data_IF_060931989030
#
_entry.id   IF_060931989030
#
_cell.length_a   1.000
_cell.length_b   1.000
_cell.length_c   1.000
_cell.angle_alpha   90.00
_cell.angle_beta   90.00
_cell.angle_gamma   90.00
#
_symmetry.space_group_name_H-M   'P 1'
#
loop_
_entity.id
_entity.type
_entity.pdbx_description
1 polymer ?
#
# COMPACT_ATOMS: atom_id res chain seq x y z
N UNK A 1 -11.27 -6.42 -19.04
CA UNK A 1 -10.14 -7.55 -19.38
C UNK A 1 -8.75 -7.01 -18.80
N UNK A 2 -7.97 -5.99 -18.64
CA UNK A 2 -6.85 -5.86 -17.87
C UNK A 2 -7.22 -5.77 -16.09
N UNK A 3 -8.49 -4.79 -16.07
CA UNK A 3 -8.14 -4.51 -14.53
C UNK A 3 -8.85 -6.01 -14.08
N UNK A 4 -9.40 -6.63 -14.88
CA UNK A 4 -10.01 -8.05 -14.23
C UNK A 4 -9.24 -8.88 -14.03
N UNK A 5 -8.17 -8.84 -14.89
CA UNK A 5 -7.07 -9.79 -14.99
C UNK A 5 -5.97 -9.46 -13.74
N UNK A 6 -5.85 -8.29 -13.55
CA UNK A 6 -5.25 -7.85 -11.94
C UNK A 6 -6.16 -8.13 -11.28
N UNK A 7 -7.73 -8.08 -10.96
CA UNK A 7 -8.05 -8.29 -9.73
C UNK A 7 -8.22 -10.05 -9.45
N UNK A 8 -7.71 -11.01 -10.82
CA UNK A 8 -8.00 -12.34 -10.36
C UNK A 8 -6.69 -12.85 -9.04
N UNK A 9 -5.96 -12.12 -9.01
CA UNK A 9 -4.96 -12.84 -7.87
C UNK A 9 -5.09 -11.67 -6.87
N UNK A 10 -5.92 -10.82 -6.61
CA UNK A 10 -6.28 -9.88 -5.44
C UNK A 10 -6.64 -10.72 -4.49
N UNK A 11 -7.07 -10.21 -2.64
CA UNK A 11 -7.93 -11.00 -1.64
C UNK A 11 -8.94 -10.47 -2.27
N UNK A 12 -10.31 -11.19 -1.70
CA UNK A 12 -11.59 -10.34 -1.53
C UNK A 12 -11.43 -9.19 -0.84
N UNK A 13 -12.66 -7.94 -1.43
CA UNK A 13 -12.66 -6.40 -1.07
C UNK A 13 -12.59 -6.46 0.19
N UNK A 14 -13.35 -7.34 0.75
CA UNK A 14 -14.07 -7.08 2.22
C UNK A 14 -12.71 -7.27 3.48
N UNK A 15 -11.69 -8.21 2.69
CA UNK A 15 -10.60 -8.88 3.52
C UNK A 15 -9.24 -7.71 3.35
N UNK A 16 -9.61 -7.15 2.32
CA UNK A 16 -7.98 -6.54 1.55
C UNK A 16 -7.77 -5.48 2.32
N UNK A 17 -5.95 -5.33 2.19
CA UNK A 17 -5.11 -4.53 3.45
C UNK A 17 -5.98 -3.37 3.07
N UNK A 18 -6.33 -2.98 1.27
CA UNK A 18 -7.04 -1.65 1.38
C UNK A 18 -8.47 -1.56 0.55
N UNK A 19 -9.61 -1.45 1.21
CA UNK A 19 -10.76 -1.66 0.41
C UNK A 19 -10.90 -0.62 0.08
N UNK A 20 -10.69 0.46 -0.59
CA UNK A 20 -10.37 1.72 -0.98
C UNK A 20 -9.06 1.95 -2.15
N UNK A 21 -8.27 0.70 -2.45
CA UNK A 21 -7.34 0.84 -3.52
C UNK A 21 -7.70 1.38 -4.48
N UNK A 22 -6.58 2.23 -5.21
CA UNK A 22 -6.88 3.08 -6.70
C UNK A 22 -7.41 1.35 -7.66
N UNK A 23 -6.99 0.23 -7.33
CA UNK A 23 -7.59 -0.79 -8.26
C UNK A 23 -8.73 -1.22 -8.17
N UNK A 24 -9.58 -1.29 -6.90
CA UNK A 24 -10.86 -0.99 -6.48
C UNK A 24 -12.20 -0.12 -7.18
N UNK A 25 -11.44 0.86 -7.24
CA UNK A 25 -11.72 2.02 -8.04
C UNK A 25 -11.97 1.73 -9.46
N UNK A 26 -10.94 1.81 -10.13
CA UNK A 26 -11.07 1.05 -11.30
C UNK A 26 -11.83 0.09 -11.98
N UNK A 27 -11.57 -1.05 -11.04
CA UNK A 27 -12.52 -1.89 -11.18
C UNK A 27 -14.35 -1.36 -10.97
N UNK A 28 -14.73 -0.96 -9.96
CA UNK A 28 -15.74 -0.57 -9.82
C UNK A 28 -16.03 0.69 -10.95
N UNK A 29 -15.58 1.52 -11.36
CA UNK A 29 -15.51 2.69 -12.61
C UNK A 29 -16.00 1.74 -13.84
N UNK A 30 -15.74 0.09 -14.30
CA UNK A 30 -15.58 -0.60 -15.64
C UNK A 30 -16.54 -1.52 -14.59
N UNK A 31 -17.69 -1.35 -13.94
CA UNK A 31 -18.63 -2.30 -13.90
C UNK A 31 -18.14 -3.76 -13.08
N UNK A 32 -16.76 -3.89 -12.83
CA UNK A 32 -16.27 -5.10 -12.64
C UNK A 32 -16.19 -5.63 -10.84
N UNK A 33 -17.05 -6.19 -10.26
CA UNK A 33 -17.52 -6.56 -8.88
C UNK A 33 -16.28 -7.94 -8.53
N UNK A 34 -16.36 -8.24 -9.73
CA UNK A 34 -15.53 -10.00 -9.53
C UNK A 34 -14.76 -10.30 -10.77
N UNK A 35 -13.21 -10.89 -10.63
CA UNK A 35 -12.63 -11.71 -11.76
C UNK A 35 -13.46 -12.60 -12.26
N UNK A 36 -13.60 -13.30 -13.47
CA UNK A 36 -13.99 -13.84 -14.10
C UNK A 36 -12.72 -15.28 -14.17
N UNK A 37 -11.47 -14.82 -14.03
CA UNK A 37 -10.32 -15.63 -13.94
C UNK A 37 -10.10 -15.88 -12.65
N UNK A 38 -9.59 -17.22 -12.39
CA UNK A 38 -9.45 -18.00 -11.34
C UNK A 38 -8.25 -17.64 -10.75
N UNK A 39 -8.06 -17.03 -9.33
CA UNK A 39 -6.91 -17.29 -8.53
C UNK A 39 -6.16 -17.64 -9.00
N UNK A 40 -4.88 -17.81 -9.21
CA UNK A 40 -3.57 -18.69 -9.10
C UNK A 40 -3.27 -18.99 -7.78
N UNK A 41 -3.67 -20.40 -7.67
CA UNK A 41 -3.03 -21.34 -6.86
C UNK A 41 -1.97 -21.65 -7.01
N UNK A 42 -0.43 -20.91 -6.24
CA UNK A 42 0.59 -21.00 -7.23
C UNK A 42 1.48 -21.69 -5.06
N UNK A 43 0.94 -21.48 -4.01
CA UNK A 43 0.80 -21.77 -3.04
C UNK A 43 2.00 -20.81 -2.21
N UNK A 44 2.09 -19.98 -2.90
CA UNK A 44 2.88 -18.58 -1.83
C UNK A 44 1.84 -18.35 -1.12
N UNK A 45 2.77 -18.33 -0.09
CA UNK A 45 2.19 -17.63 1.33
C UNK A 45 2.97 -16.18 1.39
N UNK A 46 1.24 -15.31 1.40
CA UNK A 46 1.28 -13.87 1.62
C UNK A 46 2.54 -13.62 2.84
N UNK A 47 3.28 -12.08 2.07
CA UNK A 47 4.38 -12.13 3.27
C UNK A 47 3.45 -10.93 3.50
N UNK A 48 3.47 -11.17 5.26
CA UNK A 48 2.54 -9.46 5.99
C UNK A 48 3.71 -9.66 6.82
N UNK A 49 4.09 -8.17 6.29
CA UNK A 49 5.48 -7.48 7.17
C UNK A 49 4.46 -6.51 7.84
N UNK A 50 4.38 -6.24 9.32
CA UNK A 50 3.76 -5.25 10.27
C UNK A 50 5.27 -4.86 11.04
N UNK A 51 6.54 -5.04 11.17
CA UNK A 51 7.78 -4.97 11.13
C UNK A 51 7.59 -2.95 11.83
N UNK A 52 7.63 -2.62 10.94
CA UNK A 52 7.82 -0.95 10.91
C UNK A 52 6.42 -0.37 11.80
N UNK A 53 7.02 0.55 12.19
CA UNK A 53 5.76 1.51 12.75
C UNK A 53 4.46 1.92 12.57
N UNK A 54 5.20 2.59 11.08
CA UNK A 54 4.49 3.22 10.46
C UNK A 54 3.86 2.99 9.29
N UNK A 55 4.07 1.67 8.50
CA UNK A 55 3.48 1.26 7.67
C UNK A 55 3.70 -0.30 7.82
N UNK A 56 2.37 -1.10 7.15
CA UNK A 56 2.23 -2.08 6.74
C UNK A 56 2.14 -2.48 5.54
N UNK A 57 3.04 -3.84 5.30
CA UNK A 57 3.41 -4.86 4.36
C UNK A 57 2.93 -5.96 4.08
N UNK A 58 1.48 -5.76 2.98
CA UNK A 58 0.55 -7.45 2.79
C UNK A 58 0.60 -7.52 1.09
N UNK A 59 1.82 -8.46 0.95
CA UNK A 59 2.22 -8.42 -0.66
C UNK A 59 1.04 -9.90 -1.30
N UNK A 60 0.00 -9.73 -0.32
CA UNK A 60 -1.37 -10.72 -1.25
C UNK A 60 -2.21 -9.70 -2.27
N UNK A 61 -2.20 -8.26 -1.85
CA UNK A 61 -2.64 -7.51 -2.60
C UNK A 61 -1.48 -6.92 -4.03
N UNK A 62 -0.04 -7.71 -3.99
CA UNK A 62 0.80 -6.94 -4.88
C UNK A 62 0.76 -7.88 -6.11
N UNK A 63 0.64 -6.62 -7.39
CA UNK A 63 0.48 -6.93 -8.48
C UNK A 63 1.65 -6.71 -9.02
N UNK A 64 3.03 -6.73 -8.51
CA UNK A 64 4.24 -6.57 -9.24
C UNK A 64 4.33 -5.30 -10.21
N UNK A 65 4.04 -3.99 -9.83
CA UNK A 65 4.23 -3.13 -11.23
C UNK A 65 5.17 -1.88 -10.84
N UNK A 66 6.24 -2.27 -9.41
CA UNK A 66 7.32 -1.42 -9.43
C UNK A 66 6.96 -0.39 -9.36
N UNK A 67 5.98 0.52 -8.87
CA UNK A 67 5.56 1.58 -8.41
C UNK A 67 6.70 1.92 -7.15
N UNK A 68 6.56 1.13 -6.03
CA UNK A 68 7.26 1.41 -4.54
C UNK A 68 8.72 1.33 -4.81
N UNK A 69 9.05 0.44 -6.19
CA UNK A 69 10.70 0.45 -5.91
C UNK A 69 11.28 1.84 -6.76
N UNK A 70 10.33 2.25 -7.56
CA UNK A 70 10.44 3.96 -8.47
C UNK A 70 10.38 5.31 -7.17
N UNK A 71 9.35 4.77 -6.57
CA UNK A 71 9.07 5.90 -5.59
C UNK A 71 10.18 5.89 -4.70
N UNK A 72 10.83 4.81 -4.01
CA UNK A 72 11.81 4.95 -3.23
C UNK A 72 13.25 4.94 -3.83
N UNK A 73 13.42 4.63 -5.37
CA UNK A 73 14.40 4.88 -5.81
C UNK A 73 14.91 6.05 -6.44
N UNK A 74 13.95 6.56 -7.28
CA UNK A 74 13.58 7.57 -8.27
C UNK A 74 13.37 8.84 -7.43
N UNK A 75 12.27 8.72 -6.77
CA UNK A 75 11.73 10.01 -6.22
C UNK A 75 12.09 10.56 -4.32
N UNK A 76 12.44 9.76 -3.71
CA UNK A 76 13.45 9.60 -2.57
C UNK A 76 14.72 9.44 -2.56
N UNK A 77 15.31 9.01 -3.64
CA UNK A 77 16.52 8.32 -3.52
C UNK A 77 17.33 7.87 -2.40
N UNK A 78 16.15 7.06 -1.89
CA UNK A 78 17.06 6.34 -0.59
C UNK A 78 17.43 4.95 -1.19
N UNK A 79 16.53 4.48 -2.37
CA UNK A 79 17.15 2.80 -2.66
C UNK A 79 16.78 1.79 -2.09
N UNK A 80 16.04 1.47 -0.45
CA UNK A 80 15.66 0.60 0.30
C UNK A 80 15.16 -0.18 -0.72
N UNK A 81 14.34 -0.41 -1.63
CA UNK A 81 13.27 -1.19 -1.88
C UNK A 81 13.72 -1.49 -3.44
N UNK A 82 14.08 -3.13 -3.70
CA UNK A 82 14.40 -3.63 -4.60
C UNK A 82 13.42 -4.99 -5.06
N UNK A 83 13.08 -5.31 -6.13
CA UNK A 83 12.46 -6.65 -6.60
C UNK A 83 13.07 -7.75 -6.58
N UNK A 84 12.62 -8.49 -6.01
CA UNK A 84 13.48 -10.20 -5.56
C UNK A 84 12.52 -11.31 -6.82
N UNK A 85 12.99 -12.35 -6.77
CA UNK A 85 12.41 -13.28 -8.01
C UNK A 85 12.09 -13.32 -9.48
N UNK A 86 11.24 -13.80 -10.34
CA UNK A 86 11.22 -13.35 -11.26
C UNK A 86 9.65 -13.82 -12.04
N UNK A 87 9.08 -13.32 -12.75
CA UNK A 87 7.85 -13.44 -13.29
C UNK A 87 6.92 -13.40 -12.30
N UNK A 88 5.77 -14.30 -12.33
CA UNK A 88 5.03 -14.36 -11.17
C UNK A 88 5.20 -14.58 -9.66
N UNK A 89 6.36 -15.24 -9.79
CA UNK A 89 6.85 -14.77 -8.54
C UNK A 89 8.00 -13.54 -7.82
N UNK A 90 7.72 -12.82 -8.32
CA UNK A 90 8.34 -11.64 -8.35
C UNK A 90 8.03 -10.83 -7.11
N UNK A 91 8.60 -10.31 -6.46
CA UNK A 91 7.72 -9.66 -5.20
C UNK A 91 9.00 -8.24 -5.03
N UNK A 92 8.41 -6.99 -3.99
CA UNK A 92 9.19 -5.99 -3.59
C UNK A 92 10.07 -6.68 -2.14
N UNK A 93 11.44 -5.90 -1.99
CA UNK A 93 11.62 -6.86 -0.79
C UNK A 93 12.47 -5.41 -0.41
N UNK A 94 13.02 -5.59 0.79
CA UNK A 94 13.73 -4.00 1.21
C UNK A 94 15.24 -4.69 2.03
N UNK A 95 16.38 -3.83 1.52
CA UNK A 95 17.39 -4.32 1.82
C UNK A 95 17.39 -5.66 0.63
N UNK A 96 18.27 -6.76 2.12
CA UNK A 96 18.66 -8.17 1.53
C UNK A 96 17.74 -9.13 1.78
N UNK A 97 16.63 -8.66 1.75
CA UNK A 97 15.61 -9.65 2.77
C UNK A 97 14.95 -9.44 3.84
N UNK A 98 15.06 -8.08 4.27
CA UNK A 98 15.29 -7.63 5.86
C UNK A 98 13.62 -7.34 6.13
N UNK A 99 13.07 -7.93 7.06
CA UNK A 99 11.37 -7.07 7.55
C UNK A 99 11.99 -5.43 7.24
N UNK A 100 11.00 -4.87 6.90
CA UNK A 100 10.78 -3.46 6.56
C UNK A 100 11.36 -2.56 8.09
N UNK A 101 10.71 -2.34 8.90
CA UNK A 101 11.28 -2.44 10.28
C UNK A 101 12.56 -2.46 10.62
N UNK A 102 13.64 -3.41 10.33
CA UNK A 102 15.01 -3.60 10.41
C UNK A 102 15.58 -3.16 9.41
N UNK A 103 14.96 -3.11 8.43
CA UNK A 103 16.00 -2.31 6.58
C UNK A 103 16.47 -0.85 7.18
N UNK A 104 16.65 -0.22 6.04
CA UNK A 104 17.35 0.72 6.31
C UNK A 104 16.45 2.06 5.50
N UNK A 105 15.09 1.67 5.84
CA UNK A 105 14.05 2.80 5.31
C UNK A 105 14.08 3.38 6.33
N UNK A 106 13.63 5.10 6.06
CA UNK A 106 13.47 6.43 6.61
C UNK A 106 12.16 6.76 6.79
N UNK A 107 11.14 6.11 6.56
CA UNK A 107 9.92 6.29 6.53
C UNK A 107 9.42 7.19 5.85
N UNK A 108 9.68 7.47 4.74
CA UNK A 108 9.32 8.86 4.16
C UNK A 108 7.80 7.86 3.22
N UNK A 109 7.17 7.34 3.33
CA UNK A 109 5.84 7.16 3.32
C UNK A 109 5.70 6.93 1.57
N UNK A 110 6.72 7.54 0.74
CA UNK A 110 5.85 7.43 -0.79
C UNK A 110 5.69 6.48 -1.36
N UNK A 111 6.42 5.09 -0.71
CA UNK A 111 6.12 3.75 -1.60
C UNK A 111 4.70 3.66 -1.29
N UNK A 112 4.23 3.80 0.11
CA UNK A 112 2.53 3.49 0.35
C UNK A 112 1.72 4.46 -0.32
N UNK A 113 1.81 5.66 -0.84
CA UNK A 113 1.31 6.69 -1.45
C UNK A 113 1.35 6.23 -3.07
N UNK A 114 2.72 5.49 -3.19
CA UNK A 114 2.35 5.19 -4.84
C UNK A 114 1.82 4.03 -5.10
N UNK A 115 1.71 2.92 -4.23
CA UNK A 115 0.75 1.43 -4.00
C UNK A 115 -0.57 1.78 -4.66
N UNK A 116 -1.15 1.32 -6.14
CA UNK A 116 -1.76 1.34 -6.05
C UNK A 116 -3.17 0.69 -5.68
N UNK A 117 -2.63 -0.53 -5.09
CA UNK A 117 -3.53 -1.78 -4.64
C UNK A 117 -3.23 -2.06 -2.72
N UNK A 118 -2.94 -1.17 -2.53
CA UNK A 118 -2.81 -0.75 -0.97
C UNK A 118 -2.01 -2.16 -0.09
N UNK A 119 -1.32 -3.05 -1.09
CA UNK A 119 -0.05 -3.88 -0.63
C UNK A 119 1.26 -3.39 0.43
N UNK A 120 1.27 -1.99 0.75
CA UNK A 120 1.85 -0.99 1.50
C UNK A 120 0.48 -0.17 1.93
N UNK A 121 0.46 0.14 3.70
CA UNK A 121 -0.22 0.92 3.73
C UNK A 121 0.17 1.56 4.94
N UNK A 122 -0.49 2.48 5.15
CA UNK A 122 -0.16 3.10 7.00
C UNK A 122 -0.68 2.30 7.87
N UNK A 123 -0.07 1.98 9.11
CA UNK A 123 -0.21 0.95 9.85
C UNK A 123 -1.38 1.38 10.45
N UNK A 124 -1.57 3.01 11.02
CA UNK A 124 -2.65 3.62 11.60
C UNK A 124 -3.86 3.83 10.88
N UNK A 125 -4.02 3.11 9.56
CA UNK A 125 -5.09 2.65 9.11
C UNK A 125 -5.90 1.53 8.92
N UNK A 126 -5.12 0.08 9.42
CA UNK A 126 -5.55 -1.06 9.76
C UNK A 126 -6.03 -1.77 10.89
N UNK A 127 -6.84 -2.09 10.45
CA UNK A 127 -7.50 -3.28 11.89
C UNK A 127 -6.66 -4.19 12.80
N UNK A 128 -6.74 -5.17 13.44
CA UNK A 128 -6.42 -6.32 13.96
C UNK A 128 -6.04 -6.94 12.83
N UNK A 129 -6.70 -7.00 12.49
CA UNK A 129 -7.09 -8.32 11.00
C UNK A 129 -5.94 -7.62 9.83
N UNK A 130 -5.41 -6.92 9.98
CA UNK A 130 -4.90 -6.10 8.98
C UNK A 130 -5.73 -5.95 7.25
N UNK A 131 -6.55 -5.52 8.22
CA UNK A 131 -7.86 -4.93 6.78
C UNK A 131 -8.20 -3.09 7.00
N UNK A 132 -8.18 -2.12 6.05
CA UNK A 132 -8.06 -0.67 6.32
C UNK A 132 -8.63 -0.29 5.05
N UNK A 133 -9.04 0.95 5.81
CA UNK A 133 -10.35 1.54 4.13
C UNK A 133 -9.56 2.77 4.96
N UNK A 134 -8.64 3.61 3.76
CA UNK A 134 -7.89 4.68 3.37
C UNK A 134 -9.44 6.12 3.83
N UNK A 135 -10.55 5.93 3.18
CA UNK A 135 -11.63 6.78 2.89
C UNK A 135 -12.23 6.54 4.68
N UNK A 136 -12.36 6.16 5.38
CA UNK A 136 -12.74 5.52 6.81
C UNK A 136 -12.63 6.77 7.48
N UNK A 137 -12.53 8.33 7.32
CA UNK A 137 -12.86 9.09 8.48
C UNK A 137 -13.72 9.70 8.70
N UNK A 138 -14.24 10.99 9.22
CA UNK A 138 -15.18 11.77 9.54
C UNK A 138 -14.75 13.12 9.05
N UNK A 139 -13.62 13.44 9.19
CA UNK A 139 -13.36 14.76 8.89
C UNK A 139 -11.97 14.61 8.13
N UNK A 140 -11.63 15.63 7.01
CA UNK A 140 -10.73 15.98 6.35
C UNK A 140 -10.06 17.44 6.47
N UNK A 141 -9.14 17.70 7.25
CA UNK A 141 -8.25 19.02 7.43
C UNK A 141 -7.00 19.27 6.37
N UNK A 142 -7.19 20.49 5.98
CA UNK A 142 -5.82 20.80 5.34
C UNK A 142 -4.94 21.46 5.66
N UNK A 143 -3.54 20.98 6.31
CA UNK A 143 -2.63 21.96 7.07
C UNK A 143 -1.24 22.52 6.33
N UNK A 144 -0.70 22.66 7.10
CA UNK A 144 0.85 22.59 6.78
C UNK A 144 2.10 21.99 7.63
N UNK A 145 3.25 21.30 7.15
CA UNK A 145 3.82 20.59 7.32
C UNK A 145 4.72 21.46 8.55
N UNK A 146 5.01 20.64 9.85
CA UNK A 146 5.54 21.57 10.74
C UNK A 146 7.09 21.21 11.03
N UNK A 147 7.71 20.00 10.37
CA UNK A 147 8.81 19.33 10.36
C UNK A 147 9.76 20.49 10.22
N UNK A 148 9.62 21.11 9.00
CA UNK A 148 10.84 21.70 7.80
C UNK A 148 10.43 22.94 7.38
N UNK A 149 11.09 24.14 7.41
CA UNK A 149 10.52 25.61 6.91
C UNK A 149 10.01 25.25 5.08
N UNK A 150 10.33 24.03 4.70
CA UNK A 150 9.47 24.20 3.22
C UNK A 150 7.89 24.81 3.05
N UNK A 151 7.55 24.45 4.59
CA UNK A 151 5.99 24.23 4.33
C UNK A 151 4.96 23.75 3.64
N UNK A 152 5.17 22.51 3.01
CA UNK A 152 4.59 21.51 2.16
C UNK A 152 3.05 21.28 2.88
N UNK A 153 1.75 21.42 1.92
CA UNK A 153 0.60 21.29 2.34
C UNK A 153 0.41 19.45 2.45
N UNK A 154 -0.30 19.19 3.90
CA UNK A 154 -0.60 17.97 3.99
C UNK A 154 -2.26 18.26 4.38
N UNK A 155 -2.87 16.58 4.42
CA UNK A 155 -4.03 16.64 4.23
C UNK A 155 -4.41 15.86 5.69
N UNK A 156 -4.94 15.80 6.55
CA UNK A 156 -5.22 15.47 7.85
C UNK A 156 -6.28 14.85 8.15
N UNK A 157 -6.56 13.31 7.75
CA UNK A 157 -7.73 12.64 8.18
C UNK A 157 -7.94 12.32 9.89
N UNK A 158 -9.15 12.38 10.31
CA UNK A 158 -9.52 12.63 11.68
C UNK A 158 -10.58 10.96 11.20
N UNK A 159 -10.56 10.83 12.25
CA UNK A 159 -11.51 10.03 12.63
C UNK A 159 -11.42 10.02 14.12
N UNK A 160 -13.23 9.70 15.19
CA UNK A 160 -13.48 9.56 16.42
C UNK A 160 -12.52 10.64 17.20
N UNK A 161 -12.46 11.89 16.35
CA UNK A 161 -11.59 12.98 17.07
C UNK A 161 -10.00 13.04 17.15
N UNK A 162 -9.71 12.19 16.06
CA UNK A 162 -7.92 11.43 16.73
C UNK A 162 -7.70 12.16 15.43
N UNK A 163 -6.15 11.96 14.78
CA UNK A 163 -5.62 11.73 13.43
C UNK A 163 -5.25 10.51 13.30
N UNK A 164 -5.96 10.00 11.91
CA UNK A 164 -5.77 8.64 11.90
C UNK A 164 -4.67 8.33 11.03
N UNK A 165 -4.74 9.19 9.88
CA UNK A 165 -2.98 9.05 8.86
C UNK A 165 -3.23 10.75 8.01
N UNK A 166 -1.90 11.65 7.73
CA UNK A 166 -1.58 12.60 6.94
C UNK A 166 -0.96 11.80 5.75
N UNK A 167 -1.91 12.57 4.37
CA UNK A 167 -1.60 13.17 3.20
C UNK A 167 -0.48 13.81 2.97
N UNK A 168 0.44 14.14 2.11
CA UNK A 168 1.13 15.18 1.34
C UNK A 168 0.34 15.00 -0.19
#
# INVERSE_FOLDING_TARGET
MVVEMLLADQPDRDTAHDKASHLWDMAQANGIDQSRFPKLEDGRIPLLDDSHVAMSVNLDACIQCGLCVRACREVQVNDVIGMAGRGHDAYPTFDFADPMGESTCVACGECVQACPTGALMPSSVLDTNQVGDRRDYDKEVESICAFCGVGCQISIKVKDGRVKYVEG
#
